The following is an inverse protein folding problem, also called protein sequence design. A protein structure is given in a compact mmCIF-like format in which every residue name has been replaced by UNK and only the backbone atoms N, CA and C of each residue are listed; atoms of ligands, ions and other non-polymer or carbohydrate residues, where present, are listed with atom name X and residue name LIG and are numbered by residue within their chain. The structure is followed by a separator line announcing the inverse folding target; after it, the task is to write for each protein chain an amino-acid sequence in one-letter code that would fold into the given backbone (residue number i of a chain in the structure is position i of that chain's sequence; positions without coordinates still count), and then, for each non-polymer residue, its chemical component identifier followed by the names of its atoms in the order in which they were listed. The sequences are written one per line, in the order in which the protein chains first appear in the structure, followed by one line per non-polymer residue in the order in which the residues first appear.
data_IF_807391296575
#
_entry.id   IF_807391296575
#
_cell.length_a   1.000
_cell.length_b   1.000
_cell.length_c   1.000
_cell.angle_alpha   90.00
_cell.angle_beta   90.00
_cell.angle_gamma   90.00
#
_symmetry.space_group_name_H-M   'P 1'
#
loop_
_entity.id
_entity.type
_entity.pdbx_description
1 polymer ?
#
# COMPACT_ATOMS: atom_id res chain seq x y z
N UNK A 1 -5.14 -19.35 6.28
CA UNK A 1 -6.48 -18.60 6.49
C UNK A 1 -6.84 -18.03 5.23
N UNK A 2 -5.89 -17.57 4.08
CA UNK A 2 -5.82 -16.38 3.03
C UNK A 2 -6.63 -17.73 1.72
N UNK A 3 -6.28 -18.81 1.33
CA UNK A 3 -6.33 -20.05 0.75
C UNK A 3 -7.58 -20.40 0.88
N UNK A 4 -8.34 -20.46 2.37
CA UNK A 4 -9.40 -20.77 2.10
C UNK A 4 -10.48 -19.65 2.01
N UNK A 5 -9.97 -18.33 2.37
CA UNK A 5 -10.48 -17.08 1.66
C UNK A 5 -11.06 -17.11 0.30
N UNK A 6 -10.32 -17.64 -0.39
CA UNK A 6 -9.90 -18.26 -2.02
C UNK A 6 -11.01 -18.96 -2.35
N UNK A 7 -10.92 -19.91 -1.47
CA UNK A 7 -12.21 -20.80 -1.98
C UNK A 7 -13.67 -20.62 -1.66
N UNK A 8 -13.61 -19.88 -1.00
CA UNK A 8 -15.08 -19.46 -0.16
C UNK A 8 -15.69 -18.32 -1.62
N UNK A 9 -14.83 -17.25 -1.88
CA UNK A 9 -15.03 -16.14 -3.00
C UNK A 9 -15.45 -17.03 -4.40
N UNK A 10 -14.17 -18.40 -4.76
CA UNK A 10 -14.72 -19.35 -5.76
C UNK A 10 -16.12 -19.69 -5.76
N UNK A 11 -16.41 -20.29 -5.00
CA UNK A 11 -18.08 -21.20 -4.55
C UNK A 11 -18.81 -20.09 -4.38
N UNK A 12 -18.70 -18.96 -3.77
CA UNK A 12 -19.93 -17.92 -4.11
C UNK A 12 -20.19 -16.85 -5.45
N UNK A 13 -19.05 -17.41 -6.23
CA UNK A 13 -19.38 -16.80 -7.69
C UNK A 13 -18.68 -15.28 -8.23
N UNK A 14 -18.02 -15.63 -7.39
CA UNK A 14 -16.93 -14.09 -7.17
C UNK A 14 -15.99 -14.46 -7.81
N UNK A 15 -16.01 -14.30 -9.45
CA UNK A 15 -14.52 -14.35 -10.11
C UNK A 15 -14.03 -13.38 -10.55
N UNK A 16 -12.31 -13.32 -9.72
CA UNK A 16 -11.50 -12.28 -9.90
C UNK A 16 -10.64 -12.55 -10.94
N UNK A 17 -10.23 -12.14 -12.48
CA UNK A 17 -9.82 -12.03 -13.14
C UNK A 17 -8.27 -11.40 -12.51
N UNK A 18 -7.60 -11.20 -13.28
CA UNK A 18 -6.04 -10.67 -13.16
C UNK A 18 -6.12 -9.66 -12.93
N UNK A 19 -6.99 -8.76 -13.61
CA UNK A 19 -7.12 -7.46 -13.82
C UNK A 19 -7.43 -6.65 -12.18
N UNK A 20 -8.85 -7.76 -11.35
CA UNK A 20 -9.63 -7.74 -9.92
C UNK A 20 -8.45 -7.63 -8.98
N UNK A 21 -7.35 -8.90 -9.37
CA UNK A 21 -6.80 -9.28 -8.33
C UNK A 21 -5.18 -7.69 -8.23
N UNK A 22 -4.77 -7.28 -9.30
CA UNK A 22 -3.74 -6.22 -9.13
C UNK A 22 -4.65 -4.74 -8.45
N UNK A 23 -6.38 -4.78 -9.00
CA UNK A 23 -6.13 -3.60 -8.61
C UNK A 23 -7.05 -4.20 -7.13
N UNK A 24 -7.29 -4.63 -6.43
CA UNK A 24 -7.57 -5.36 -5.14
C UNK A 24 -6.21 -5.04 -4.32
N UNK A 25 -5.28 -5.03 -5.06
CA UNK A 25 -3.92 -5.10 -4.16
C UNK A 25 -3.77 -3.99 -3.56
N UNK A 26 -3.76 -2.91 -5.03
CA UNK A 26 -3.15 -1.49 -5.01
C UNK A 26 -3.62 -0.83 -4.07
N UNK A 27 -5.44 -0.82 -4.19
CA UNK A 27 -6.60 -0.16 -3.32
C UNK A 27 -6.36 -0.87 -1.69
N UNK A 28 -6.18 -1.83 -1.32
CA UNK A 28 -5.69 -2.24 -0.29
C UNK A 28 -4.65 -1.76 0.74
N UNK A 29 -3.57 -1.74 -0.51
CA UNK A 29 -1.94 -1.21 0.21
C UNK A 29 -2.41 0.57 0.14
N UNK A 30 -2.94 0.96 -0.58
CA UNK A 30 -2.99 2.75 -0.47
C UNK A 30 -4.13 2.93 1.00
N UNK A 31 -5.13 1.90 0.86
CA UNK A 31 -6.11 2.35 2.60
C UNK A 31 -5.18 2.26 3.40
N UNK A 32 -4.40 1.01 3.74
CA UNK A 32 -3.45 0.89 4.77
C UNK A 32 -2.37 1.70 5.07
N UNK A 33 -2.03 2.75 3.46
CA UNK A 33 -0.83 3.35 4.13
C UNK A 33 -1.14 5.31 3.63
N UNK A 34 -2.15 4.75 3.59
CA UNK A 34 -3.10 6.68 3.43
C UNK A 34 -2.14 7.35 4.77
N UNK A 35 -2.40 6.80 5.37
CA UNK A 35 -2.00 7.60 6.82
C UNK A 35 -0.78 7.40 7.90
N UNK A 36 -0.03 6.57 6.74
CA UNK A 36 1.74 6.43 6.86
C UNK A 36 2.44 7.44 6.58
N UNK A 37 1.89 8.24 5.40
CA UNK A 37 2.41 9.33 4.96
C UNK A 37 2.75 10.57 5.73
N UNK A 38 3.98 11.17 5.91
CA UNK A 38 3.44 12.47 6.60
C UNK A 38 2.36 13.32 6.59
N UNK A 39 1.58 13.52 7.97
CA UNK A 39 0.98 14.40 7.91
C UNK A 39 1.70 15.54 7.37
N UNK A 40 0.78 16.36 6.47
CA UNK A 40 1.78 18.12 6.18
C UNK A 40 1.49 18.94 7.19
N UNK A 41 2.45 18.28 8.15
CA UNK A 41 2.58 19.61 9.09
C UNK A 41 3.19 20.88 9.08
N UNK A 42 2.50 22.14 8.42
CA UNK A 42 2.62 23.04 8.51
C UNK A 42 3.52 23.85 9.63
N UNK A 43 4.55 23.34 9.56
CA UNK A 43 5.74 24.24 10.72
C UNK A 43 6.12 25.26 10.52
N UNK A 44 4.70 26.30 11.05
CA UNK A 44 5.07 27.71 11.09
C UNK A 44 6.29 28.54 11.93
N UNK A 45 7.65 28.33 10.82
CA UNK A 45 8.86 28.56 11.95
C UNK A 45 8.32 30.26 11.35
N UNK A 46 8.41 30.88 12.46
CA UNK A 46 8.39 32.37 12.97
C UNK A 46 9.87 32.99 12.85
N UNK A 47 10.60 32.58 12.32
CA UNK A 47 11.80 33.94 12.29
C UNK A 47 12.16 34.59 10.87
N UNK A 48 11.55 35.60 10.85
CA UNK A 48 11.86 37.01 10.37
C UNK A 48 11.92 36.56 8.18
N UNK A 49 10.54 36.86 7.46
CA UNK A 49 10.66 37.02 6.21
C UNK A 49 11.51 35.93 5.23
N UNK A 50 10.68 34.83 4.82
CA UNK A 50 10.62 34.63 3.93
C UNK A 50 10.08 33.01 4.05
N UNK A 51 8.69 33.10 3.91
CA UNK A 51 7.76 31.74 3.61
C UNK A 51 8.45 31.34 2.17
N UNK A 52 8.97 30.09 2.35
CA UNK A 52 9.65 28.83 1.27
C UNK A 52 8.19 28.01 1.28
N UNK A 53 7.40 28.11 0.42
CA UNK A 53 6.70 26.69 0.47
C UNK A 53 7.84 25.49 -0.38
N UNK A 54 8.54 24.93 0.75
CA UNK A 54 8.95 23.33 -0.11
C UNK A 54 8.31 22.32 -0.45
N UNK A 55 8.33 22.70 -1.68
CA UNK A 55 7.67 21.20 -2.76
C UNK A 55 9.13 19.77 -2.36
N UNK A 56 7.73 18.80 -2.24
CA UNK A 56 8.79 17.42 -1.47
C UNK A 56 9.24 16.65 -2.93
N UNK A 57 9.56 17.60 -3.53
CA UNK A 57 10.27 16.02 -4.84
C UNK A 57 11.76 16.46 -4.94
N UNK A 58 12.49 17.22 -3.23
CA UNK A 58 14.14 17.06 -3.15
C UNK A 58 13.89 16.23 -2.21
N UNK A 59 12.66 16.06 -1.35
CA UNK A 59 12.46 15.59 0.17
C UNK A 59 12.43 14.06 -0.31
N UNK A 60 12.37 13.35 -0.70
CA UNK A 60 12.31 11.82 -1.60
C UNK A 60 13.87 11.70 -1.03
N UNK A 61 14.44 11.90 -0.93
CA UNK A 61 16.30 11.41 -1.10
C UNK A 61 16.43 11.42 0.06
N UNK A 62 16.56 12.27 0.96
CA UNK A 62 16.89 12.38 2.62
C UNK A 62 16.08 11.95 3.44
N UNK A 63 15.04 11.18 3.21
CA UNK A 63 14.30 10.80 4.15
C UNK A 63 14.56 8.81 4.23
N UNK A 64 16.21 8.72 3.98
CA UNK A 64 16.57 7.60 4.14
C UNK A 64 17.52 7.36 5.28
N UNK A 65 17.89 8.37 5.91
CA UNK A 65 18.49 8.32 7.38
C UNK A 65 17.86 7.70 8.78
N UNK A 66 16.70 7.68 8.87
CA UNK A 66 15.87 7.81 10.35
C UNK A 66 15.17 6.50 10.55
N UNK A 67 15.37 5.69 10.14
CA UNK A 67 15.26 4.30 11.02
C UNK A 67 13.92 3.68 10.73
N UNK A 68 12.69 4.70 9.94
CA UNK A 68 11.24 3.42 9.57
C UNK A 68 10.89 4.99 9.23
N UNK A 69 11.03 4.92 7.58
CA UNK A 69 10.65 5.60 6.60
C UNK A 69 9.59 4.94 5.77
N UNK A 70 8.25 5.86 6.00
CA UNK A 70 7.10 6.04 5.01
C UNK A 70 7.42 4.68 4.09
N UNK A 71 8.22 4.91 3.66
CA UNK A 71 8.50 4.12 2.13
C UNK A 71 8.87 2.44 2.94
N UNK A 72 9.56 2.02 3.44
CA UNK A 72 9.39 1.09 4.18
C UNK A 72 8.56 0.18 4.22
N UNK A 73 7.38 1.00 5.05
CA UNK A 73 6.35 0.43 5.45
C UNK A 73 5.44 -0.12 4.71
N UNK A 74 5.31 0.79 3.05
CA UNK A 74 4.68 0.60 2.10
C UNK A 74 5.45 -0.45 1.22
N UNK A 75 6.55 -0.76 1.11
CA UNK A 75 7.30 -1.99 0.25
C UNK A 75 6.78 -3.14 1.05
N UNK A 76 6.76 -2.95 2.33
CA UNK A 76 6.34 -4.06 3.66
C UNK A 76 4.63 -4.82 2.79
N UNK A 77 3.97 -4.12 2.97
CA UNK A 77 2.45 -4.00 2.86
C UNK A 77 2.01 -4.63 1.18
N UNK A 78 2.89 -3.84 0.43
CA UNK A 78 3.16 -4.32 -1.16
C UNK A 78 3.53 -5.74 -0.89
N UNK A 79 4.34 -6.45 -0.30
CA UNK A 79 4.95 -7.54 -0.73
C UNK A 79 4.20 -8.40 0.15
N UNK A 80 3.84 -8.17 1.30
CA UNK A 80 2.47 -8.69 2.30
C UNK A 80 1.26 -9.32 1.54
N UNK A 81 0.42 -8.39 1.18
CA UNK A 81 -0.63 -8.29 0.01
C UNK A 81 0.24 -9.05 -1.06
N UNK A 82 0.70 -8.93 -1.55
CA UNK A 82 1.22 -10.22 -2.80
C UNK A 82 1.27 -11.73 -2.17
N UNK A 83 1.68 -11.97 -1.34
CA UNK A 83 1.56 -12.86 -0.69
C UNK A 83 0.06 -13.74 -0.28
N UNK A 84 -0.54 -12.52 0.18
CA UNK A 84 -2.02 -12.82 0.50
C UNK A 84 -3.38 -12.92 -0.80
N UNK A 85 -2.64 -12.43 -1.60
CA UNK A 85 -3.43 -12.88 -3.12
C UNK A 85 -2.56 -13.96 -3.80
N UNK A 86 -1.84 -14.01 -3.51
CA UNK A 86 -1.48 -15.80 -4.02
C UNK A 86 -1.73 -16.89 -3.13
N UNK A 87 -1.71 -16.84 -2.11
CA UNK A 87 -2.60 -17.45 -1.36
C UNK A 87 -4.57 -17.86 -1.44
N UNK A 88 -4.56 -16.97 -1.92
CA UNK A 88 -6.27 -16.62 -2.09
C UNK A 88 -6.46 -17.22 -3.60
N UNK A 89 -5.74 -16.78 -4.93
CA UNK A 89 -5.22 -17.44 -6.00
C UNK A 89 -5.08 -19.07 -6.15
N UNK A 90 -4.25 -19.76 -5.22
CA UNK A 90 -3.86 -20.56 -4.76
C UNK A 90 -5.51 -21.88 -4.25
N UNK A 91 -6.20 -20.97 -3.43
CA UNK A 91 -7.67 -21.12 -3.37
C UNK A 91 -8.68 -21.52 -4.04
N UNK A 92 -8.36 -21.02 -5.69
CA UNK A 92 -9.35 -20.85 -6.55
C UNK A 92 -9.29 -22.21 -7.45
N UNK A 93 -10.13 -23.23 -7.57
CA UNK A 93 -9.83 -24.22 -8.19
C UNK A 93 -9.56 -23.95 -10.29
N UNK A 94 -8.37 -24.22 -10.65
CA UNK A 94 -8.72 -23.73 -12.14
C UNK A 94 -9.69 -24.77 -12.54
N UNK A 95 -10.78 -24.03 -13.57
CA UNK A 95 -11.70 -24.97 -14.21
C UNK A 95 -10.89 -25.92 -14.87
N UNK A 96 -11.17 -27.36 -15.10
CA UNK A 96 -11.03 -28.17 -16.33
C UNK A 96 -12.47 -27.86 -16.46
#
# INVERSE_FOLDING_TARGET
MAHRIGQIHFYRGVNFGADNWLAFKKVAVEQITKDVGPKEYTVLVTEKQASKVVKREESLLEIGQNGFTPATAVIGWEKFMGAIVREMKRGMPHRI
#
